data_IF_779854327151
#
_entry.id   IF_779854327151
#
_cell.length_a   1.000
_cell.length_b   1.000
_cell.length_c   1.000
_cell.angle_alpha   90.00
_cell.angle_beta   90.00
_cell.angle_gamma   90.00
#
_symmetry.space_group_name_H-M   'P 1'
#
loop_
_entity.id
_entity.type
_entity.pdbx_description
1 polymer ?
#
# COMPACT_ATOMS: atom_id res chain seq x y z
N UNK A 1 -24.02 12.47 -22.79
CA UNK A 1 -23.25 12.00 -21.46
C UNK A 1 -22.63 11.24 -21.79
N UNK A 2 -21.28 10.77 -21.60
CA UNK A 2 -20.38 10.20 -22.47
C UNK A 2 -20.32 8.57 -21.83
N UNK A 3 -19.86 7.50 -22.84
CA UNK A 3 -20.45 6.64 -22.92
C UNK A 3 -19.42 5.58 -21.90
N UNK A 4 -20.14 4.73 -21.28
CA UNK A 4 -19.65 4.04 -19.84
C UNK A 4 -18.82 3.26 -20.63
N UNK A 5 -17.56 2.55 -19.49
CA UNK A 5 -16.72 1.49 -19.92
C UNK A 5 -18.23 -0.10 -20.00
N UNK A 6 -18.49 -1.03 -20.63
CA UNK A 6 -18.70 -2.10 -21.12
C UNK A 6 -18.31 -3.10 -20.19
N UNK A 7 -19.29 -3.71 -19.29
CA UNK A 7 -18.59 -5.06 -18.27
C UNK A 7 -17.60 -5.99 -19.68
N UNK A 8 -17.98 -5.98 -20.73
CA UNK A 8 -16.85 -7.01 -21.88
C UNK A 8 -15.43 -6.28 -22.06
N UNK A 9 -15.47 -4.96 -22.09
CA UNK A 9 -14.92 -4.48 -22.20
C UNK A 9 -13.53 -4.14 -21.15
N UNK A 10 -14.26 -3.81 -19.66
CA UNK A 10 -13.27 -4.01 -18.60
C UNK A 10 -12.66 -5.42 -18.44
N UNK A 11 -13.51 -6.80 -18.61
CA UNK A 11 -12.75 -8.03 -18.68
C UNK A 11 -11.63 -8.26 -20.01
N UNK A 12 -12.02 -7.79 -20.94
CA UNK A 12 -10.77 -7.31 -22.22
C UNK A 12 -9.61 -6.65 -21.16
N UNK A 13 -9.81 -5.43 -20.99
CA UNK A 13 -8.59 -4.86 -19.95
C UNK A 13 -7.76 -5.14 -19.35
N UNK A 14 -8.81 -5.78 -18.47
CA UNK A 14 -7.72 -7.16 -17.49
C UNK A 14 -6.72 -8.11 -17.86
N UNK A 15 -7.19 -8.69 -18.89
CA UNK A 15 -6.26 -9.58 -19.67
C UNK A 15 -5.40 -8.99 -20.45
N UNK A 16 -5.68 -8.06 -21.63
CA UNK A 16 -4.65 -7.41 -21.74
C UNK A 16 -3.43 -7.30 -20.90
N UNK A 17 -3.37 -6.90 -19.72
CA UNK A 17 -2.72 -6.60 -18.60
C UNK A 17 -1.90 -7.72 -17.80
N UNK A 18 -2.53 -8.89 -17.93
CA UNK A 18 -2.15 -10.05 -17.79
C UNK A 18 -2.77 -10.45 -16.05
N UNK A 19 -3.85 -9.45 -15.66
CA UNK A 19 -4.03 -9.46 -14.48
C UNK A 19 -5.56 -10.46 -13.77
N UNK A 20 -5.37 -10.83 -13.17
CA UNK A 20 -6.15 -12.19 -12.60
C UNK A 20 -6.63 -11.30 -11.68
N UNK A 21 -8.77 -11.60 -11.50
CA UNK A 21 -9.48 -10.82 -10.64
C UNK A 21 -8.94 -10.20 -9.46
N UNK A 22 -7.73 -10.83 -8.61
CA UNK A 22 -7.19 -10.31 -7.22
C UNK A 22 -6.12 -9.26 -8.00
N UNK A 23 -5.15 -9.48 -8.74
CA UNK A 23 -4.53 -8.09 -9.00
C UNK A 23 -4.87 -7.33 -9.71
N UNK A 24 -6.11 -6.98 -10.34
CA UNK A 24 -6.82 -6.10 -10.73
C UNK A 24 -7.45 -5.46 -9.55
N UNK A 25 -7.96 -6.04 -8.76
CA UNK A 25 -8.36 -5.42 -7.48
C UNK A 25 -7.55 -4.82 -6.47
N UNK A 26 -6.26 -5.68 -6.42
CA UNK A 26 -5.04 -4.60 -5.81
C UNK A 26 -4.73 -3.65 -6.67
N UNK A 27 -4.52 -3.85 -7.54
CA UNK A 27 -3.77 -2.74 -8.51
C UNK A 27 -5.02 -1.65 -8.47
N UNK A 28 -6.99 -1.18 -8.33
CA UNK A 28 -7.47 -0.39 -8.08
C UNK A 28 -7.38 0.03 -6.88
N UNK A 29 -7.13 -0.50 -6.52
CA UNK A 29 -7.53 -0.37 -4.33
C UNK A 29 -8.93 -0.93 -4.10
N UNK A 30 -9.20 -2.14 -4.96
CA UNK A 30 -10.46 -2.56 -4.83
C UNK A 30 -10.68 -3.54 -4.18
N UNK A 31 -12.30 -4.20 -3.55
CA UNK A 31 -12.31 -5.42 -3.02
C UNK A 31 -12.74 -6.59 -4.46
N UNK A 32 -12.17 -7.72 -4.60
CA UNK A 32 -12.27 -8.76 -5.92
C UNK A 32 -13.70 -8.70 -6.11
N UNK A 33 -14.64 -8.99 -4.96
CA UNK A 33 -16.12 -8.75 -5.52
C UNK A 33 -16.43 -7.76 -6.53
N UNK A 34 -15.48 -6.44 -6.45
CA UNK A 34 -16.34 -5.36 -7.77
C UNK A 34 -15.40 -5.88 -8.98
N UNK A 35 -14.67 -6.96 -9.27
CA UNK A 35 -14.26 -6.71 -10.21
C UNK A 35 -14.95 -8.04 -10.82
N UNK A 36 -16.19 -8.55 -10.33
CA UNK A 36 -16.52 -9.80 -10.82
C UNK A 36 -17.91 -9.01 -10.83
N UNK A 37 -18.34 -7.92 -10.06
CA UNK A 37 -19.95 -7.49 -10.48
C UNK A 37 -19.41 -6.72 -11.91
N UNK A 38 -18.53 -5.74 -12.06
CA UNK A 38 -17.84 -5.13 -12.93
C UNK A 38 -17.56 -5.85 -13.81
N UNK A 39 -17.35 -7.35 -14.24
CA UNK A 39 -16.58 -7.88 -15.34
C UNK A 39 -18.36 -9.03 -15.62
N UNK A 40 -19.47 -9.12 -14.82
CA UNK A 40 -20.62 -9.55 -15.06
C UNK A 40 -21.25 -8.55 -15.65
N UNK A 41 -21.64 -7.60 -15.14
CA UNK A 41 -22.58 -6.31 -15.40
C UNK A 41 -23.76 -6.27 -13.94
N UNK A 42 -23.94 -7.33 -13.33
CA UNK A 42 -24.62 -7.05 -12.27
C UNK A 42 -24.26 -7.24 -10.45
N UNK A 43 -25.00 -6.88 -9.98
CA UNK A 43 -24.70 -7.56 -8.47
C UNK A 43 -26.39 -7.81 -8.07
N UNK A 44 -26.44 -8.95 -7.92
CA UNK A 44 -27.84 -9.62 -6.83
C UNK A 44 -28.83 -9.68 -7.80
N UNK A 45 -28.77 -9.40 -9.60
CA UNK A 45 -29.66 -9.24 -10.22
C UNK A 45 -29.75 -7.98 -10.89
N UNK A 46 -28.90 -6.65 -10.19
CA UNK A 46 -29.33 -5.89 -10.56
C UNK A 46 -28.21 -5.26 -11.37
N UNK A 47 -28.23 -4.49 -12.07
CA UNK A 47 -27.44 -3.95 -13.40
C UNK A 47 -26.52 -3.42 -12.59
N UNK A 48 -25.20 -3.28 -12.87
CA UNK A 48 -24.14 -2.50 -12.19
C UNK A 48 -23.23 -2.58 -13.07
N UNK A 49 -23.16 -0.51 -12.72
CA UNK A 49 -22.71 0.48 -14.30
C UNK A 49 -20.98 0.64 -13.79
N UNK A 50 -19.86 0.36 -14.63
CA UNK A 50 -18.38 0.98 -14.09
C UNK A 50 -18.55 2.39 -14.08
N UNK A 51 -18.42 2.69 -12.76
CA UNK A 51 -18.01 4.11 -12.21
C UNK A 51 -16.94 4.96 -13.15
N UNK A 52 -17.25 6.30 -13.69
CA UNK A 52 -16.38 6.63 -13.83
C UNK A 52 -14.95 7.10 -13.87
N UNK A 53 -14.50 7.06 -12.46
CA UNK A 53 -13.34 6.95 -11.79
C UNK A 53 -12.65 5.31 -11.77
N UNK A 54 -13.74 4.43 -11.90
CA UNK A 54 -13.05 3.20 -11.94
C UNK A 54 -12.35 3.24 -13.28
N UNK A 55 -13.32 3.49 -14.53
CA UNK A 55 -12.79 3.14 -15.89
C UNK A 55 -11.84 4.39 -16.29
N UNK A 56 -11.64 5.72 -15.82
CA UNK A 56 -10.29 6.65 -15.57
C UNK A 56 -9.17 5.71 -14.89
N UNK A 57 -9.17 4.97 -13.91
CA UNK A 57 -7.83 4.21 -13.09
C UNK A 57 -7.33 3.09 -13.86
N UNK A 58 -8.64 2.58 -14.80
CA UNK A 58 -7.97 1.57 -15.79
C UNK A 58 -7.02 1.89 -16.88
N UNK A 59 -7.86 3.17 -17.40
CA UNK A 59 -6.84 3.74 -18.28
C UNK A 59 -5.53 4.18 -17.77
N UNK A 60 -5.24 4.71 -16.69
CA UNK A 60 -4.18 4.80 -15.94
C UNK A 60 -3.08 3.65 -15.85
N UNK A 61 -3.66 3.06 -15.00
CA UNK A 61 -2.77 2.03 -15.25
C UNK A 61 -2.38 1.04 -16.57
N UNK A 62 -3.17 1.26 -17.67
CA UNK A 62 -2.95 1.12 -18.65
C UNK A 62 -1.53 1.96 -19.21
N UNK A 63 -1.10 2.52 -19.05
CA UNK A 63 -0.39 3.50 -19.15
C UNK A 63 1.02 3.02 -18.25
N UNK A 64 0.76 2.77 -17.23
CA UNK A 64 1.74 1.92 -16.38
C UNK A 64 1.73 3.29 -15.01
N UNK A 65 0.66 3.99 -14.89
CA UNK A 65 0.30 4.60 -13.98
C UNK A 65 0.30 4.36 -12.73
N UNK A 66 0.75 3.45 -11.86
CA UNK A 66 0.18 3.30 -10.53
C UNK A 66 -0.01 4.01 -9.11
N UNK A 67 0.85 5.24 -9.49
CA UNK A 67 0.50 6.28 -8.04
C UNK A 67 0.65 7.29 -8.50
N UNK A 68 0.03 8.61 -7.92
CA UNK A 68 -0.25 9.54 -8.65
C UNK A 68 -0.06 10.82 -7.28
N UNK A 69 0.68 11.43 -7.58
CA UNK A 69 0.80 12.98 -6.20
C UNK A 69 0.18 13.89 -6.53
N UNK A 70 -0.62 13.91 -7.44
CA UNK A 70 -0.98 15.11 -7.92
C UNK A 70 -0.55 16.28 -8.20
N UNK A 71 -0.52 18.04 -8.99
CA UNK A 71 0.33 18.79 -9.55
C UNK A 71 1.14 19.18 -8.01
N UNK A 72 2.81 18.48 -7.42
CA UNK A 72 3.17 19.63 -6.62
C UNK A 72 2.56 20.94 -7.05
N UNK A 73 2.31 21.54 -5.66
CA UNK A 73 2.75 23.03 -5.36
C UNK A 73 4.00 23.20 -5.75
N UNK A 74 4.42 24.40 -6.79
CA UNK A 74 4.99 24.94 -6.39
C UNK A 74 5.87 25.53 -5.02
N UNK A 75 6.93 25.08 -4.37
CA UNK A 75 6.94 25.34 -2.77
C UNK A 75 7.97 26.36 -3.68
N UNK A 76 7.35 27.62 -2.84
CA UNK A 76 8.21 28.67 -3.32
C UNK A 76 9.25 28.92 -2.42
N UNK A 77 10.33 28.37 -3.02
CA UNK A 77 12.02 28.16 -1.97
C UNK A 77 11.99 29.54 -1.67
N UNK A 78 11.48 30.50 -1.52
CA UNK A 78 11.42 31.91 -0.84
C UNK A 78 11.36 31.58 1.10
N UNK A 79 11.19 30.53 1.91
CA UNK A 79 11.14 30.30 2.89
C UNK A 79 12.46 29.49 3.46
N UNK A 80 13.03 29.61 4.53
CA UNK A 80 14.44 29.02 4.92
C UNK A 80 14.02 27.70 5.16
N UNK A 81 14.87 26.80 4.73
CA UNK A 81 15.38 25.57 4.14
C UNK A 81 15.68 25.05 6.08
N UNK A 82 14.95 24.94 6.79
CA UNK A 82 15.35 23.84 8.08
C UNK A 82 15.91 22.59 7.80
N UNK A 83 17.63 22.68 7.64
CA UNK A 83 18.14 21.75 7.37
C UNK A 83 18.29 21.02 8.53
N UNK A 84 17.37 19.75 8.39
CA UNK A 84 17.94 18.87 9.41
C UNK A 84 17.20 17.26 8.65
N UNK A 85 18.45 16.71 8.07
CA UNK A 85 18.68 15.05 8.24
C UNK A 85 19.92 15.09 8.11
N UNK A 86 19.77 15.39 9.84
CA UNK A 86 20.94 14.60 10.63
C UNK A 86 20.20 12.76 10.63
N UNK A 87 21.07 11.66 10.49
CA UNK A 87 20.96 10.65 10.73
C UNK A 87 20.69 10.29 12.26
N UNK A 88 19.70 9.74 12.82
CA UNK A 88 19.70 9.51 14.36
C UNK A 88 20.38 8.16 14.48
N UNK A 89 21.68 8.93 15.06
CA UNK A 89 22.81 7.75 15.62
C UNK A 89 21.66 7.24 16.49
N UNK A 90 21.42 5.60 16.69
CA UNK A 90 21.13 4.64 17.76
C UNK A 90 22.55 4.55 18.33
N UNK A 91 22.30 5.07 20.00
CA UNK A 91 23.79 4.55 20.75
C UNK A 91 23.99 3.43 20.18
N UNK A 92 24.91 2.85 20.44
CA UNK A 92 25.50 1.43 20.09
C UNK A 92 25.14 1.17 21.89
N UNK A 93 24.40 -0.10 21.91
CA UNK A 93 24.22 -0.49 23.73
C UNK A 93 25.97 -0.87 24.12
N UNK A 94 26.01 0.51 25.04
CA UNK A 94 27.11 0.69 25.82
C UNK A 94 27.39 -0.88 26.94
N UNK A 95 28.50 -1.79 26.16
CA UNK A 95 29.00 -2.90 27.17
C UNK A 95 28.60 -2.88 28.50
N UNK A 96 27.90 -3.74 28.71
CA UNK A 96 27.50 -4.17 30.06
C UNK A 96 28.88 -4.77 30.60
N UNK A 97 29.64 -4.15 31.37
CA UNK A 97 31.04 -3.77 31.92
C UNK A 97 30.59 -4.96 33.31
N UNK A 98 31.52 -6.23 33.45
CA UNK A 98 31.30 -7.11 34.17
C UNK A 98 31.63 -6.16 35.82
N UNK A 99 30.72 -5.95 36.71
CA UNK A 99 31.08 -5.66 38.18
C UNK A 99 32.06 -6.90 38.23
N UNK A 100 32.99 -6.19 38.92
CA UNK A 100 33.97 -7.78 39.69
C UNK A 100 34.33 -7.08 41.10
N UNK A 101 33.34 -6.87 42.27
CA UNK A 101 33.21 -6.81 43.45
C UNK A 101 32.04 -7.27 44.33
N UNK A 102 31.12 -8.37 43.71
CA UNK A 102 30.41 -8.62 44.53
C UNK A 102 30.63 -9.72 45.54
N UNK A 103 30.92 -9.43 46.87
CA UNK A 103 31.71 -10.29 47.52
C UNK A 103 30.74 -10.83 48.64
N UNK A 104 30.19 -11.99 49.23
CA UNK A 104 29.88 -12.52 49.94
C UNK A 104 28.21 -13.76 49.75
N UNK A 105 27.94 -14.75 49.69
CA UNK A 105 28.34 -16.25 50.44
C UNK A 105 28.15 -16.25 51.50
N UNK A 106 26.84 -17.41 51.52
CA UNK A 106 26.79 -18.56 51.96
C UNK A 106 26.11 -19.43 51.69
N UNK A 107 25.85 -20.57 51.39
CA UNK A 107 24.86 -21.65 51.70
C UNK A 107 23.71 -22.26 51.25
N UNK A 108 22.96 -23.35 51.17
CA UNK A 108 23.50 -24.46 51.52
C UNK A 108 22.50 -25.46 51.30
N UNK A 109 22.43 -26.77 50.64
CA UNK A 109 21.66 -27.83 50.88
C UNK A 109 20.64 -28.01 50.13
N UNK A 110 20.53 -29.13 49.34
CA UNK A 110 19.55 -29.70 48.35
C UNK A 110 18.06 -30.52 49.15
N UNK A 111 17.67 -31.11 47.92
CA UNK A 111 16.28 -31.90 48.53
C UNK A 111 15.17 -31.31 47.20
N UNK A 112 14.04 -32.03 46.25
CA UNK A 112 14.70 -33.29 46.29
C UNK A 112 13.57 -33.42 44.75
#
# INVERSE_FOLDING_TARGET
MGKTMEPNDFKKWRKTLGFSQKDAADALGLKRRMIQYYERGERDGDKVKIPLTVALACYALTQGVVNYRGPSKKIDRSGPVSETDEPIAIPEPENAQDDPDSPHGLGTLAAE
#
